data_IF_486124549664
#
_entry.id   IF_486124549664
#
_cell.length_a   1.000
_cell.length_b   1.000
_cell.length_c   1.000
_cell.angle_alpha   90.00
_cell.angle_beta   90.00
_cell.angle_gamma   90.00
#
_symmetry.space_group_name_H-M   'P 1'
#
loop_
_entity.id
_entity.type
_entity.pdbx_description
1 polymer ?
#
# COMPACT_ATOMS: atom_id res chain seq x y z
N UNK A 1 7.99 11.42 16.63
CA UNK A 1 7.33 11.99 16.04
C UNK A 1 6.03 11.00 15.41
N UNK A 2 6.61 10.72 13.69
CA UNK A 2 6.08 10.45 12.83
C UNK A 2 5.89 8.49 13.19
N UNK A 3 6.70 8.07 13.56
CA UNK A 3 6.90 6.99 14.27
C UNK A 3 6.24 6.71 15.23
N UNK A 4 5.81 7.26 16.24
CA UNK A 4 4.78 7.22 17.44
C UNK A 4 3.49 6.93 17.02
N UNK A 5 3.40 8.43 16.31
CA UNK A 5 1.41 8.18 15.71
C UNK A 5 1.80 7.20 14.99
N UNK A 6 2.45 6.54 13.95
CA UNK A 6 2.37 5.13 13.52
C UNK A 6 1.92 3.94 14.08
N UNK A 7 2.89 3.83 15.28
CA UNK A 7 2.38 3.10 16.18
C UNK A 7 1.60 2.93 17.02
N UNK A 8 1.01 4.25 17.66
CA UNK A 8 -0.97 4.20 18.23
C UNK A 8 -1.69 3.95 17.02
N UNK A 9 -1.35 4.15 15.99
CA UNK A 9 -2.88 3.98 14.84
C UNK A 9 -2.46 2.59 14.96
N UNK A 10 -1.44 1.73 14.86
CA UNK A 10 -1.50 0.19 14.48
C UNK A 10 -2.27 -0.93 15.55
N UNK A 11 -1.65 -0.07 17.12
CA UNK A 11 -1.87 -0.86 18.01
C UNK A 11 -3.34 -0.95 18.62
N UNK A 12 -3.84 0.54 18.25
CA UNK A 12 -5.43 0.80 18.42
C UNK A 12 -6.04 0.26 17.37
N UNK A 13 -5.72 0.38 16.23
CA UNK A 13 -6.76 0.54 14.99
C UNK A 13 -6.74 -1.12 14.36
N UNK A 14 -5.72 -1.74 14.28
CA UNK A 14 -5.26 -3.18 13.75
C UNK A 14 -5.64 -3.78 15.03
N UNK A 15 -6.57 -4.55 15.47
CA UNK A 15 -6.94 -5.55 16.59
C UNK A 15 -7.24 -6.91 15.78
N UNK A 16 -6.92 -8.14 16.14
CA UNK A 16 -6.94 -9.59 15.89
C UNK A 16 -9.01 -9.65 15.67
N UNK A 17 -9.42 -9.80 14.45
CA UNK A 17 -10.16 -10.02 14.02
C UNK A 17 -11.13 -8.73 13.54
N UNK A 18 -10.07 -7.97 13.14
CA UNK A 18 -10.49 -6.55 12.50
C UNK A 18 -10.82 -6.73 11.34
N UNK A 19 -12.05 -6.23 10.88
CA UNK A 19 -12.83 -6.37 9.32
C UNK A 19 -11.86 -5.33 8.15
N UNK A 20 -11.88 -6.10 7.15
CA UNK A 20 -10.71 -5.40 5.80
C UNK A 20 -11.12 -3.71 5.84
N UNK A 21 -12.23 -3.61 6.07
CA UNK A 21 -12.95 -2.13 6.01
C UNK A 21 -12.08 -0.86 6.64
N UNK A 22 -11.50 -1.67 8.24
CA UNK A 22 -10.70 -0.97 9.45
C UNK A 22 -9.30 -0.80 9.09
N UNK A 23 -8.87 -2.39 8.17
CA UNK A 23 -7.31 -2.08 7.67
C UNK A 23 -7.58 -1.24 6.63
N UNK A 24 -7.96 -0.99 5.75
CA UNK A 24 -8.09 -0.17 4.59
C UNK A 24 -8.30 1.10 5.03
N UNK A 25 -8.96 1.53 6.15
CA UNK A 25 -8.97 2.85 7.12
C UNK A 25 -7.76 3.23 7.20
N UNK A 26 -7.31 2.43 8.16
CA UNK A 26 -5.84 2.75 8.39
C UNK A 26 -4.76 2.98 8.01
N UNK A 27 -5.06 2.11 6.99
CA UNK A 27 -4.16 1.97 5.79
C UNK A 27 -3.81 3.80 4.96
N UNK A 28 -5.03 3.60 5.14
CA UNK A 28 -5.43 5.29 4.10
C UNK A 28 -5.00 6.86 4.84
N UNK A 29 -5.09 5.85 6.15
CA UNK A 29 -4.61 7.11 7.25
C UNK A 29 -3.03 7.08 7.44
N UNK A 30 -2.57 6.29 7.43
CA UNK A 30 -0.79 5.93 6.98
C UNK A 30 -0.17 6.48 5.78
N UNK A 31 -1.44 5.75 4.90
CA UNK A 31 -0.33 6.25 3.67
C UNK A 31 -0.75 7.95 3.49
N UNK A 32 -1.49 8.89 4.01
CA UNK A 32 -1.99 10.48 3.89
C UNK A 32 -1.10 10.75 4.71
N UNK A 33 -0.04 10.40 5.75
CA UNK A 33 1.17 11.09 6.56
C UNK A 33 2.38 10.77 5.19
N UNK A 34 2.89 9.91 4.70
CA UNK A 34 3.67 9.72 3.85
C UNK A 34 3.81 10.50 2.46
N UNK A 35 2.17 10.76 1.98
CA UNK A 35 1.77 10.98 0.38
C UNK A 35 1.00 12.03 0.88
N UNK A 36 1.33 13.71 2.05
CA UNK A 36 0.54 14.70 1.77
C UNK A 36 0.08 15.29 0.95
N UNK A 37 -1.12 15.96 0.77
CA UNK A 37 -1.88 16.48 -0.27
C UNK A 37 -1.12 17.66 -0.90
N UNK A 38 -0.03 18.56 0.54
CA UNK A 38 0.48 19.62 0.29
C UNK A 38 1.64 19.24 -0.56
N UNK A 39 1.90 18.38 -0.50
CA UNK A 39 2.91 17.64 -1.73
C UNK A 39 2.24 17.13 -3.37
N UNK A 40 1.19 17.28 -3.03
CA UNK A 40 0.75 17.19 -4.76
C UNK A 40 0.40 15.70 -4.79
N UNK A 41 0.17 14.67 -3.83
CA UNK A 41 -0.63 13.46 -3.81
C UNK A 41 -2.36 13.24 -3.02
N UNK A 42 -2.45 12.43 -3.87
CA UNK A 42 -3.90 12.27 -3.40
C UNK A 42 -4.40 11.00 -3.11
N UNK A 43 -4.93 10.41 -1.77
CA UNK A 43 -5.39 9.31 -1.79
C UNK A 43 -6.69 8.73 -1.99
N UNK A 44 -7.23 7.56 -2.54
CA UNK A 44 -8.22 7.23 -2.97
C UNK A 44 -8.47 5.44 -3.10
N UNK A 45 -9.50 5.27 -3.13
CA UNK A 45 -10.17 3.99 -2.86
C UNK A 45 -10.58 3.33 -4.17
N UNK A 46 -9.98 1.88 -4.21
CA UNK A 46 -10.68 1.49 -5.47
C UNK A 46 -11.52 0.91 -4.87
N UNK A 47 -12.42 0.40 -6.11
CA UNK A 47 -13.95 -0.01 -5.76
C UNK A 47 -14.88 -0.49 -4.98
N UNK A 48 -16.03 -0.23 -5.09
CA UNK A 48 -17.27 -0.16 -4.39
C UNK A 48 -17.51 -1.99 -4.96
N UNK A 49 -17.69 -2.26 -3.89
CA UNK A 49 -18.09 -3.60 -3.06
C UNK A 49 -19.21 -2.95 -2.57
N UNK A 50 -21.02 -3.76 -2.44
CA UNK A 50 -21.73 -3.38 -1.76
C UNK A 50 -21.54 -2.83 0.05
N UNK A 51 -20.77 -3.45 0.41
CA UNK A 51 -20.16 -2.78 1.92
C UNK A 51 -18.97 -2.16 1.91
N UNK A 52 -18.45 -1.11 1.09
CA UNK A 52 -17.89 -0.14 1.00
C UNK A 52 -16.24 -0.55 0.26
N UNK A 53 -15.54 0.26 0.06
CA UNK A 53 -14.01 0.45 -0.46
C UNK A 53 -12.84 -0.21 0.31
N UNK A 54 -12.38 -1.16 -0.71
CA UNK A 54 -11.67 -2.34 0.25
C UNK A 54 -10.45 -2.10 -0.02
N UNK A 55 -9.61 -1.20 -0.90
CA UNK A 55 -8.31 -1.06 -1.59
C UNK A 55 -7.96 0.21 -1.48
N UNK A 56 -6.56 0.42 -1.21
CA UNK A 56 -6.20 2.22 -1.50
C UNK A 56 -5.30 2.36 -2.80
N UNK A 57 -5.62 3.42 -3.49
CA UNK A 57 -4.12 3.54 -4.54
C UNK A 57 -3.42 5.18 -4.11
N UNK A 58 -2.50 5.90 -4.07
CA UNK A 58 -1.90 6.66 -4.30
C UNK A 58 -1.80 7.57 -5.69
N UNK A 59 -2.29 8.33 -5.94
CA UNK A 59 -1.73 9.58 -7.15
C UNK A 59 -0.70 10.44 -6.26
N UNK A 60 0.08 11.08 -7.76
CA UNK A 60 0.98 11.63 -7.65
C UNK A 60 0.23 13.04 -9.55
N UNK A 61 -0.10 14.38 -9.09
CA UNK A 61 0.09 15.53 -9.63
C UNK A 61 1.36 16.19 -9.96
N UNK A 62 2.10 16.14 -10.89
CA UNK A 62 3.03 16.58 -11.33
C UNK A 62 2.97 18.25 -11.70
N UNK A 63 2.93 19.47 -10.87
CA UNK A 63 2.46 20.38 -10.89
C UNK A 63 3.28 21.08 -11.81
N UNK A 64 4.73 20.69 -11.69
CA UNK A 64 5.75 21.41 -13.05
C UNK A 64 5.49 21.10 -14.55
N UNK A 65 4.46 20.23 -14.92
CA UNK A 65 4.65 19.71 -16.39
C UNK A 65 2.94 20.62 -16.68
N UNK A 66 3.55 20.87 -18.23
CA UNK A 66 2.38 21.61 -18.90
C UNK A 66 0.95 21.36 -18.93
N UNK A 67 0.73 20.42 -18.60
CA UNK A 67 -0.69 20.00 -18.72
C UNK A 67 -0.18 19.15 -17.08
N UNK A 68 -0.82 18.69 -15.83
CA UNK A 68 -0.61 18.57 -14.81
C UNK A 68 -1.48 17.61 -14.97
N UNK A 69 -1.84 16.21 -15.18
CA UNK A 69 -2.50 15.08 -14.86
C UNK A 69 -2.25 14.20 -13.57
N UNK A 70 -3.06 13.34 -13.19
CA UNK A 70 -2.56 12.48 -11.87
C UNK A 70 -2.43 11.44 -12.62
N UNK A 71 -1.26 10.59 -11.75
CA UNK A 71 -1.03 9.20 -12.34
C UNK A 71 -0.95 8.66 -10.91
N UNK A 72 -1.46 7.12 -11.00
CA UNK A 72 -1.14 6.06 -9.77
C UNK A 72 0.10 5.62 -10.18
N UNK A 73 0.69 5.64 -9.00
CA UNK A 73 2.13 4.86 -9.09
C UNK A 73 2.13 3.82 -7.95
N UNK A 74 0.87 3.90 -6.38
CA UNK A 74 1.38 2.87 -5.17
C UNK A 74 -0.55 2.39 -5.30
N UNK A 75 -0.41 0.96 -5.03
CA UNK A 75 -1.55 0.39 -4.33
C UNK A 75 -1.58 -0.40 -3.52
N UNK A 76 -2.68 -0.15 -2.74
CA UNK A 76 -1.90 -1.58 -1.56
C UNK A 76 -3.72 -1.82 -1.27
N UNK A 77 -3.34 -3.06 -1.93
CA UNK A 77 -4.62 -4.38 -1.42
C UNK A 77 -4.50 -4.68 0.24
N UNK A 78 -5.78 -4.33 0.60
CA UNK A 78 -6.05 -4.46 2.08
C UNK A 78 -6.99 -5.81 2.14
N UNK A 79 -6.72 -6.41 3.54
CA UNK A 79 -7.39 -7.89 3.67
C UNK A 79 -7.20 -7.72 5.28
N UNK A 80 -8.37 -8.35 6.17
CA UNK A 80 -8.71 -8.71 7.41
C UNK A 80 -7.84 -9.24 8.04
N UNK A 81 -7.24 -9.10 9.36
CA UNK A 81 -6.44 -9.62 10.17
C UNK A 81 -7.00 -11.41 10.44
N UNK A 82 -6.29 -11.91 11.03
CA UNK A 82 -6.14 -13.44 11.20
C UNK A 82 -6.28 -14.59 9.76
N UNK A 83 -6.05 -13.41 9.11
CA UNK A 83 -5.11 -14.59 7.67
C UNK A 83 -3.66 -14.05 7.46
N UNK A 84 -2.88 -13.54 8.28
CA UNK A 84 -1.31 -13.36 8.03
C UNK A 84 -0.56 -14.43 8.43
N UNK A 85 -0.75 -16.02 8.62
CA UNK A 85 -0.02 -17.13 8.34
C UNK A 85 -0.85 -17.86 6.89
N UNK A 86 -1.62 -17.60 6.17
CA UNK A 86 -2.12 -18.30 5.45
C UNK A 86 -1.73 -17.70 3.83
N UNK A 87 -1.00 -19.12 3.84
CA UNK A 87 0.32 -18.37 2.30
C UNK A 87 -0.75 -18.66 1.62
N UNK A 88 -1.93 -18.83 1.00
CA UNK A 88 -2.76 -18.96 -0.32
C UNK A 88 -3.49 -17.45 0.21
N UNK A 89 -3.43 -16.87 0.84
CA UNK A 89 -4.31 -15.53 1.12
C UNK A 89 -2.92 -14.57 0.22
N UNK A 90 -1.96 -14.94 0.82
CA UNK A 90 -0.70 -14.22 0.47
C UNK A 90 -0.89 -14.71 -1.37
N UNK A 91 -0.41 -15.56 -1.97
CA UNK A 91 -0.49 -15.49 -3.10
C UNK A 91 -1.55 -15.40 -4.29
N UNK A 92 -2.99 -15.49 -3.54
CA UNK A 92 -3.87 -14.81 -4.09
C UNK A 92 -4.02 -13.00 -4.46
N UNK A 93 -3.90 -12.75 -3.48
CA UNK A 93 -3.60 -11.20 -3.21
C UNK A 93 -2.96 -10.84 -4.15
N UNK A 94 -1.70 -11.22 -4.47
CA UNK A 94 -0.27 -11.29 -5.72
C UNK A 94 -0.82 -11.48 -6.80
N UNK A 95 -1.51 -12.00 -6.93
CA UNK A 95 -2.20 -12.48 -8.19
C UNK A 95 -2.63 -10.75 -8.72
N UNK A 96 -4.18 -10.79 -7.72
CA UNK A 96 -4.86 -9.74 -8.01
C UNK A 96 -3.82 -8.25 -7.82
N UNK A 97 -2.98 -7.58 -7.18
CA UNK A 97 -2.25 -6.75 -7.30
C UNK A 97 -1.59 -6.49 -8.36
N UNK A 98 -0.87 -7.80 -8.91
CA UNK A 98 -0.40 -7.80 -10.18
C UNK A 98 -1.07 -7.20 -11.37
N UNK A 99 -2.25 -7.41 -11.79
CA UNK A 99 -3.46 -7.40 -11.94
C UNK A 99 -3.87 -5.87 -12.11
N UNK A 100 -3.65 -5.17 -10.74
CA UNK A 100 -3.89 -4.04 -10.85
C UNK A 100 -2.64 -2.93 -11.31
N UNK A 101 -1.44 -3.39 -10.72
CA UNK A 101 -0.66 -2.82 -11.03
C UNK A 101 -0.14 -2.63 -12.65
N UNK A 102 -0.33 -3.51 -13.69
CA UNK A 102 -0.22 -3.77 -14.73
C UNK A 102 -0.85 -2.55 -15.43
N UNK A 103 -1.96 -2.24 -14.97
CA UNK A 103 -2.99 -1.11 -15.03
C UNK A 103 -2.37 0.07 -15.39
N UNK A 104 -1.49 0.48 -14.22
CA UNK A 104 -1.04 1.72 -14.30
C UNK A 104 -0.33 2.38 -14.99
N UNK A 105 -0.48 3.65 -15.52
CA UNK A 105 0.57 4.49 -16.51
C UNK A 105 1.44 5.32 -16.28
N UNK A 106 2.06 4.68 -15.19
CA UNK A 106 3.63 5.31 -14.58
C UNK A 106 5.11 4.49 -14.87
N UNK A 107 6.16 5.30 -14.63
CA UNK A 107 7.13 4.58 -15.34
C UNK A 107 7.60 3.52 -14.37
N UNK A 108 7.30 4.11 -12.75
CA UNK A 108 7.29 2.92 -11.76
C UNK A 108 6.06 2.98 -11.17
N UNK A 109 5.60 1.72 -10.67
CA UNK A 109 4.70 1.47 -10.04
C UNK A 109 4.87 0.84 -8.77
N UNK A 110 4.46 0.39 -7.33
CA UNK A 110 4.58 -0.06 -6.54
C UNK A 110 2.87 -0.62 -6.03
N UNK A 111 3.37 -1.52 -5.31
CA UNK A 111 2.17 -2.37 -4.70
C UNK A 111 2.51 -2.63 -3.07
N UNK A 112 1.85 -2.99 -2.15
CA UNK A 112 1.66 -3.64 -1.39
C UNK A 112 0.38 -4.19 -1.26
N UNK A 113 0.70 -5.50 -0.02
CA UNK A 113 -0.40 -6.52 0.37
C UNK A 113 -0.43 -6.29 1.68
N UNK A 114 -1.68 -6.18 2.31
CA UNK A 114 -1.85 -5.92 3.69
C UNK A 114 -2.68 -6.35 4.39
N UNK A 115 -2.27 -7.52 4.85
CA UNK A 115 -2.98 -8.63 5.61
C UNK A 115 -3.19 -7.89 7.19
N UNK A 116 -4.21 -7.61 7.74
CA UNK A 116 -4.32 -7.20 9.46
C UNK A 116 -2.72 -6.34 9.59
N UNK A 117 -2.23 -7.03 10.71
CA UNK A 117 -0.92 -6.22 10.75
C UNK A 117 0.40 -6.27 9.95
N UNK A 118 0.45 -7.49 9.02
CA UNK A 118 1.26 -7.44 8.18
C UNK A 118 1.34 -6.57 6.41
N UNK A 119 2.30 -6.78 6.47
CA UNK A 119 2.26 -5.99 4.72
C UNK A 119 4.13 -6.61 3.74
N UNK A 120 3.32 -7.04 2.99
CA UNK A 120 4.46 -7.50 2.24
C UNK A 120 4.90 -6.24 0.94
N UNK A 121 5.59 -5.32 0.77
CA UNK A 121 6.35 -4.19 -0.82
C UNK A 121 6.57 -4.93 -1.90
N UNK A 122 6.08 -4.36 -3.23
CA UNK A 122 6.43 -4.77 -4.47
C UNK A 122 6.69 -4.01 -5.05
N UNK A 123 7.04 -3.91 -6.21
CA UNK A 123 7.66 -3.47 -7.31
C UNK A 123 7.31 -3.91 -8.81
N UNK A 124 6.11 -3.47 -9.49
CA UNK A 124 5.77 -3.83 -11.05
C UNK A 124 7.03 -4.18 -11.87
N UNK A 125 7.09 -5.09 -12.29
CA UNK A 125 8.46 -5.78 -13.47
C UNK A 125 7.67 -5.86 -14.37
N UNK A 126 7.64 -4.48 -15.82
CA UNK A 126 6.96 -4.84 -16.60
C UNK A 126 7.56 -5.82 -17.67
N UNK A 127 8.64 -6.02 -17.58
CA UNK A 127 9.37 -7.02 -18.02
C UNK A 127 8.92 -8.40 -18.27
N UNK A 128 9.18 -8.62 -17.08
CA UNK A 128 8.56 -9.78 -16.40
C UNK A 128 7.12 -10.27 -16.20
N UNK A 129 6.02 -8.88 -16.62
CA UNK A 129 5.01 -8.83 -16.27
C UNK A 129 4.27 -9.46 -14.92
N UNK A 130 5.05 -8.84 -13.99
CA UNK A 130 4.55 -9.28 -12.58
C UNK A 130 5.05 -8.55 -11.21
N UNK A 131 4.68 -8.44 -10.39
CA UNK A 131 5.20 -7.88 -9.08
C UNK A 131 6.36 -8.65 -8.40
N UNK A 132 7.53 -7.93 -8.05
CA UNK A 132 8.41 -8.45 -7.42
C UNK A 132 8.43 -7.93 -6.08
N UNK A 133 8.96 -8.99 -5.21
CA UNK A 133 9.33 -8.18 -3.62
C UNK A 133 10.53 -7.40 -3.54
N UNK A 134 9.98 -5.89 -2.87
CA UNK A 134 11.06 -4.81 -2.48
C UNK A 134 11.93 -5.61 -1.70
N UNK A 135 11.45 -6.68 -0.41
CA UNK A 135 12.19 -7.48 0.18
C UNK A 135 12.99 -8.33 0.09
N UNK A 136 14.13 -8.66 0.37
CA UNK A 136 15.06 -9.59 -0.38
C UNK A 136 14.99 -11.06 0.63
N UNK A 137 13.64 -11.09 1.72
CA UNK A 137 13.34 -12.13 2.64
C UNK A 137 11.68 -11.86 2.83
N UNK A 138 11.04 -13.06 1.71
CA UNK A 138 9.80 -13.34 1.64
C UNK A 138 8.63 -12.78 3.09
N UNK A 139 9.11 -12.96 3.85
CA UNK A 139 8.44 -12.53 5.17
C UNK A 139 7.84 -11.23 5.19
N UNK A 140 6.26 -11.72 5.57
CA UNK A 140 5.67 -10.48 5.87
C UNK A 140 6.42 -9.28 7.36
N UNK A 141 6.31 -8.00 6.82
CA UNK A 141 6.59 -6.84 7.84
C UNK A 141 5.48 -7.27 8.64
N UNK A 142 6.08 -7.15 10.35
CA UNK A 142 4.28 -6.76 10.67
C UNK A 142 4.80 -5.26 11.42
N UNK A 143 3.69 -4.73 10.97
CA UNK A 143 3.66 -2.59 11.31
C UNK A 143 3.78 -2.67 12.84
N UNK A 144 3.73 -3.07 13.72
CA UNK A 144 4.28 -3.00 14.96
C UNK A 144 5.24 -2.98 15.67
N UNK A 145 6.11 -4.00 14.97
CA UNK A 145 7.97 -4.66 14.84
C UNK A 145 7.93 -3.95 14.64
N UNK A 146 8.03 -3.80 12.75
CA UNK A 146 9.06 -3.17 11.97
C UNK A 146 8.42 -2.02 11.20
N UNK A 147 8.22 -1.22 12.22
CA UNK A 147 7.51 0.52 11.48
C UNK A 147 8.69 1.35 11.09
N UNK A 148 9.63 1.32 11.56
CA UNK A 148 10.68 2.02 10.67
C UNK A 148 10.85 1.41 9.55
N UNK A 149 11.12 -0.36 9.15
CA UNK A 149 11.70 -0.68 7.79
C UNK A 149 10.14 0.10 7.01
N UNK A 150 8.92 -0.26 7.30
CA UNK A 150 7.86 0.05 6.95
C UNK A 150 7.95 1.34 6.36
N UNK A 151 8.05 2.40 7.02
CA UNK A 151 8.05 3.73 6.72
C UNK A 151 9.26 3.82 5.70
N UNK A 152 10.58 3.19 6.00
CA UNK A 152 11.76 3.28 4.84
C UNK A 152 10.91 2.67 3.69
N UNK A 153 10.23 1.97 3.54
CA UNK A 153 9.40 1.39 2.23
C UNK A 153 9.17 2.52 1.94
N UNK A 154 7.65 3.12 2.29
CA UNK A 154 7.01 3.83 1.99
C UNK A 154 7.82 5.40 1.59
N UNK A 155 8.66 6.11 2.08
CA UNK A 155 10.00 6.80 1.45
C UNK A 155 10.33 6.18 0.51
N UNK A 156 10.71 5.22 0.48
CA UNK A 156 12.07 4.70 -0.95
C UNK A 156 10.72 4.75 -2.05
N UNK A 157 9.85 4.47 -1.53
CA UNK A 157 8.23 4.76 -3.08
C UNK A 157 8.52 5.63 -3.49
N UNK A 158 8.03 7.07 -2.29
CA UNK A 158 8.03 8.13 -2.57
C UNK A 158 8.77 9.25 -3.21
N UNK A 159 10.26 8.41 -3.08
CA UNK A 159 11.21 9.11 -3.76
C UNK A 159 11.79 8.85 -4.86
N UNK A 160 10.95 7.35 -5.30
CA UNK A 160 11.55 6.82 -6.55
C UNK A 160 10.35 6.01 -7.29
N UNK A 161 9.10 7.19 -7.74
CA UNK A 161 8.19 6.57 -8.54
C UNK A 161 7.86 7.54 -9.91
N UNK A 162 9.13 8.61 -9.90
CA UNK A 162 9.03 9.21 -11.36
C UNK A 162 10.42 8.64 -12.00
#
# INVERSE_FOLDING_TARGET
MESEHLAWQIENRIQPGAPEKKITGTWNTILSMFFPPTQGYMSNFNRTRADGPLDVFIEHIETHAPQPRPFKFLYVQCTASGNEDIDEVWEEKLLILSDQLRQFNSKRVFGAIAVGRAVKFYEWNSEMGKAVSLEQNPSPLFIDRHCQTVARHLEYIRNHHF
#
